data_IF_251368672559
#
_entry.id   IF_251368672559
#
_cell.length_a   1.000
_cell.length_b   1.000
_cell.length_c   1.000
_cell.angle_alpha   90.00
_cell.angle_beta   90.00
_cell.angle_gamma   90.00
#
_symmetry.space_group_name_H-M   'P 1'
#
loop_
_entity.id
_entity.type
_entity.pdbx_description
1 polymer ?
#
# COMPACT_ATOMS: atom_id res chain seq x y z
N UNK A 1 -20.33 9.49 4.88
CA UNK A 1 -18.80 8.72 4.70
C UNK A 1 -18.89 8.74 3.41
N UNK A 2 -16.96 9.54 2.72
CA UNK A 2 -17.21 9.37 1.50
C UNK A 2 -16.89 8.28 1.36
N UNK A 3 -17.71 6.85 0.35
CA UNK A 3 -17.10 6.15 -0.57
C UNK A 3 -16.09 6.51 -1.42
N UNK A 4 -14.74 5.51 -1.41
CA UNK A 4 -13.63 5.75 -2.22
C UNK A 4 -13.49 4.16 -2.33
N UNK A 5 -12.91 3.81 -3.34
CA UNK A 5 -12.06 3.11 -3.84
C UNK A 5 -10.86 3.24 -3.86
N UNK A 6 -9.52 2.21 -3.79
CA UNK A 6 -8.31 2.44 -4.13
C UNK A 6 -7.81 0.60 -4.79
N UNK A 7 -7.59 0.66 -6.09
CA UNK A 7 -7.17 -0.22 -6.44
C UNK A 7 -5.12 -0.04 -7.36
N UNK A 8 -4.55 -1.17 -6.88
CA UNK A 8 -3.64 -1.47 -7.19
C UNK A 8 -3.42 -1.93 -8.42
N UNK A 9 -2.94 -1.26 -9.86
CA UNK A 9 -2.89 -1.67 -11.04
C UNK A 9 -1.39 -1.91 -11.36
N UNK A 10 -0.91 -3.17 -12.30
CA UNK A 10 0.31 -3.10 -12.65
C UNK A 10 0.04 -3.18 -14.46
N UNK A 11 1.03 -1.80 -14.62
CA UNK A 11 1.10 -1.47 -16.04
C UNK A 11 2.06 -2.25 -16.87
N UNK A 12 1.73 -2.68 -17.59
CA UNK A 12 2.98 -3.50 -18.52
C UNK A 12 2.93 -2.88 -19.81
N UNK A 13 4.42 -2.44 -20.43
CA UNK A 13 4.58 -1.87 -21.52
C UNK A 13 6.63 -1.97 -21.95
N UNK A 14 6.35 -1.54 -23.15
CA UNK A 14 8.04 -1.44 -24.02
C UNK A 14 8.76 -0.52 -23.22
N UNK A 15 10.22 -1.01 -22.55
CA UNK A 15 11.27 -0.38 -22.18
C UNK A 15 11.26 1.22 -22.68
N UNK A 16 10.87 1.11 -24.16
CA UNK A 16 11.94 2.54 -24.90
C UNK A 16 10.08 3.50 -23.78
N UNK A 17 9.14 2.66 -23.99
CA UNK A 17 7.95 3.48 -23.44
C UNK A 17 7.73 4.10 -21.97
N UNK A 18 8.83 3.83 -21.04
CA UNK A 18 8.34 3.65 -19.67
C UNK A 18 8.30 4.85 -19.46
N UNK A 19 9.77 5.79 -19.63
CA UNK A 19 9.93 7.15 -19.31
C UNK A 19 8.76 8.54 -19.76
N UNK A 20 8.25 8.19 -21.00
CA UNK A 20 6.97 8.69 -21.42
C UNK A 20 5.64 8.10 -20.74
N UNK A 21 5.36 6.84 -20.58
CA UNK A 21 4.29 6.40 -19.86
C UNK A 21 4.30 6.91 -18.37
N UNK A 22 5.10 6.69 -17.54
CA UNK A 22 5.12 7.07 -16.57
C UNK A 22 4.83 9.03 -16.29
N UNK A 23 5.22 9.71 -16.75
CA UNK A 23 4.84 11.48 -17.14
C UNK A 23 3.35 11.58 -17.62
N UNK A 24 2.88 10.77 -18.10
CA UNK A 24 1.68 11.06 -18.85
C UNK A 24 0.80 10.16 -17.62
N UNK A 25 1.12 8.78 -17.27
CA UNK A 25 -0.06 8.39 -16.16
C UNK A 25 -0.11 9.13 -14.92
N UNK A 26 1.46 9.48 -14.80
CA UNK A 26 1.64 10.88 -13.38
C UNK A 26 0.53 12.09 -13.43
N UNK A 27 -0.03 12.48 -14.70
CA UNK A 27 -0.81 13.63 -14.80
C UNK A 27 -2.16 13.28 -14.86
N UNK A 28 -2.64 11.94 -14.88
CA UNK A 28 -4.13 11.61 -14.66
C UNK A 28 -4.43 11.96 -12.87
N UNK A 29 -4.95 12.71 -12.75
CA UNK A 29 -6.07 13.28 -11.32
C UNK A 29 -5.84 12.03 -10.45
N UNK A 30 -6.58 10.67 -10.79
CA UNK A 30 -6.64 9.94 -10.18
C UNK A 30 -5.87 8.68 -9.77
N UNK A 31 -4.58 9.29 -10.31
CA UNK A 31 -3.93 8.17 -10.40
C UNK A 31 -1.95 8.38 -9.76
N UNK A 32 -1.79 7.46 -9.01
CA UNK A 32 -0.80 7.64 -8.58
C UNK A 32 0.38 6.55 -8.89
N UNK A 33 1.86 7.22 -9.29
CA UNK A 33 2.91 6.43 -9.49
C UNK A 33 3.70 5.94 -8.52
N UNK A 34 3.73 4.53 -8.02
CA UNK A 34 4.60 4.64 -7.59
C UNK A 34 6.21 3.95 -7.59
N UNK A 35 6.12 2.76 -8.39
CA UNK A 35 7.05 2.28 -9.09
C UNK A 35 7.68 1.67 -10.70
N UNK A 36 8.64 2.10 -11.27
CA UNK A 36 8.63 2.10 -12.10
C UNK A 36 10.37 0.68 -12.68
N UNK A 37 10.30 0.15 -13.04
CA UNK A 37 11.25 -0.84 -13.71
C UNK A 37 11.61 -1.26 -14.84
N UNK A 38 12.67 -0.81 -15.27
CA UNK A 38 13.04 -0.11 -17.25
C UNK A 38 12.86 -1.51 -17.91
N UNK A 39 12.52 -2.38 -17.63
CA UNK A 39 12.38 -3.95 -18.45
C UNK A 39 10.80 -3.39 -18.77
N UNK A 40 10.04 -2.92 -18.82
CA UNK A 40 8.38 -2.73 -18.77
C UNK A 40 7.59 -2.52 -17.78
N UNK A 41 7.98 -2.05 -16.52
CA UNK A 41 6.51 -2.59 -15.66
C UNK A 41 6.47 -1.12 -14.88
N UNK A 42 5.70 -1.23 -14.63
CA UNK A 42 4.82 0.56 -13.62
C UNK A 42 3.93 -0.56 -12.94
N UNK A 43 4.09 0.24 -11.46
CA UNK A 43 2.49 0.27 -10.07
C UNK A 43 2.46 1.16 -9.83
N UNK A 44 0.78 1.45 -10.07
CA UNK A 44 -0.04 2.56 -9.76
C UNK A 44 -0.72 2.19 -9.38
N UNK A 45 -1.24 3.33 -8.37
CA UNK A 45 -2.76 3.54 -7.60
C UNK A 45 -3.58 4.01 -8.20
N UNK A 46 -4.55 3.63 -8.21
CA UNK A 46 -6.29 4.22 -8.76
C UNK A 46 -7.35 4.56 -7.76
N UNK A 47 -7.46 5.90 -7.29
CA UNK A 47 -8.06 6.35 -6.08
C UNK A 47 -9.89 6.88 -7.25
N UNK A 48 -10.99 6.17 -6.48
CA UNK A 48 -11.83 6.89 -7.04
C UNK A 48 -13.07 6.73 -6.29
N UNK A 49 -14.41 7.99 -6.01
CA UNK A 49 -15.29 7.47 -5.59
C UNK A 49 -16.37 6.13 -5.96
N UNK A 50 -15.99 6.36 -6.74
CA UNK A 50 -17.11 4.73 -7.82
C UNK A 50 -16.34 3.74 -8.73
N UNK A 51 -16.71 2.78 -8.42
CA UNK A 51 -16.06 1.86 -9.27
C UNK A 51 -16.38 1.73 -10.63
N UNK A 52 -17.38 2.72 -11.29
CA UNK A 52 -17.73 2.80 -12.62
C UNK A 52 -16.35 3.89 -13.54
N UNK A 53 -15.78 4.94 -12.31
CA UNK A 53 -15.06 5.87 -12.82
C UNK A 53 -13.01 5.28 -12.47
N UNK A 54 -13.59 4.02 -11.52
CA UNK A 54 -12.31 3.67 -11.55
C UNK A 54 -11.86 2.69 -12.65
N UNK A 55 -13.16 1.82 -13.18
CA UNK A 55 -12.98 0.94 -14.40
C UNK A 55 -12.78 2.21 -15.53
N UNK A 56 -13.13 3.23 -15.79
CA UNK A 56 -13.09 4.11 -16.75
C UNK A 56 -11.41 4.45 -16.78
N UNK A 57 -11.56 4.71 -15.49
CA UNK A 57 -9.88 5.46 -15.87
C UNK A 57 -8.52 4.05 -15.88
N UNK A 58 -9.15 2.62 -15.49
CA UNK A 58 -8.59 1.22 -15.69
C UNK A 58 -8.54 1.58 -17.68
N UNK A 59 -9.53 1.55 -18.15
CA UNK A 59 -9.55 1.65 -19.47
C UNK A 59 -9.10 2.61 -20.54
N UNK A 60 -8.68 4.07 -20.02
CA UNK A 60 -8.43 4.53 -20.68
C UNK A 60 -6.70 4.48 -20.94
N UNK A 61 -6.00 4.15 -19.32
CA UNK A 61 -4.73 3.71 -19.32
C UNK A 61 -4.55 2.33 -19.83
N UNK A 62 -5.14 1.47 -20.49
CA UNK A 62 -4.99 0.66 -21.65
C UNK A 62 -5.59 0.47 -22.46
N UNK A 63 -6.04 1.99 -23.05
CA UNK A 63 -6.10 2.91 -24.38
C UNK A 63 -4.84 3.72 -24.67
N UNK A 64 -3.86 4.12 -23.51
CA UNK A 64 -2.99 5.10 -23.59
C UNK A 64 -1.75 4.17 -25.19
N UNK A 65 -1.08 4.73 -25.82
CA UNK A 65 -0.43 4.11 -26.89
C UNK A 65 1.13 3.78 -26.29
N UNK A 66 1.17 2.58 -26.55
CA UNK A 66 2.64 1.84 -25.75
C UNK A 66 2.12 1.28 -24.36
N UNK A 67 1.13 1.36 -23.68
CA UNK A 67 0.50 -0.04 -22.50
C UNK A 67 0.24 -1.47 -23.55
N UNK A 68 0.61 -2.01 -23.64
CA UNK A 68 0.80 -3.81 -23.47
C UNK A 68 -0.35 -4.11 -23.01
N UNK A 69 -0.53 -3.82 -21.25
CA UNK A 69 -1.64 -4.28 -20.72
C UNK A 69 -1.36 -3.56 -19.14
N UNK A 70 -2.60 -3.59 -18.29
CA UNK A 70 -2.94 -2.79 -17.27
C UNK A 70 -3.53 -4.14 -16.38
N UNK A 71 -3.06 -4.56 -15.51
CA UNK A 71 -3.66 -5.42 -14.69
C UNK A 71 -4.30 -4.89 -13.51
N UNK A 72 -5.26 -5.00 -12.83
CA UNK A 72 -5.55 -4.86 -11.21
C UNK A 72 -5.53 -5.58 -10.59
N UNK A 73 -4.53 -5.69 -9.47
CA UNK A 73 -3.99 -6.49 -8.32
C UNK A 73 -4.77 -6.84 -7.23
N UNK A 74 -5.72 -5.70 -6.86
CA UNK A 74 -6.56 -5.59 -5.77
C UNK A 74 -7.20 -4.47 -5.88
N UNK A 75 -8.27 -4.30 -5.25
CA UNK A 75 -9.24 -3.30 -5.08
C UNK A 75 -9.87 -3.00 -3.66
N UNK A 76 -9.52 -2.37 -2.88
CA UNK A 76 -10.95 -1.94 -1.08
C UNK A 76 -11.39 -0.80 -1.57
N UNK A 77 -12.74 -1.17 -0.91
CA UNK A 77 -13.64 -0.52 -0.51
C UNK A 77 -13.50 0.24 0.55
N UNK A 78 -13.91 1.75 0.51
CA UNK A 78 -14.18 2.48 2.27
C UNK A 78 -14.51 1.62 3.14
N UNK A 79 -15.77 0.90 3.04
CA UNK A 79 -16.30 0.08 4.30
C UNK A 79 -15.67 -1.10 4.40
N UNK A 80 -14.78 -1.97 3.96
CA UNK A 80 -13.77 -2.93 4.08
C UNK A 80 -13.31 -2.59 4.70
N UNK A 81 -12.06 -1.38 4.50
CA UNK A 81 -11.43 -0.80 4.85
C UNK A 81 -11.54 -0.48 6.60
N UNK A 82 -12.70 0.44 6.82
CA UNK A 82 -12.97 0.64 7.92
C UNK A 82 -13.27 -0.71 8.75
N UNK A 83 -14.18 -1.74 8.46
CA UNK A 83 -14.00 -3.13 9.18
C UNK A 83 -12.66 -4.09 9.56
N UNK A 84 -11.67 -3.82 8.17
CA UNK A 84 -10.31 -4.07 8.78
C UNK A 84 -9.53 -3.28 10.14
N UNK A 85 -9.92 -2.03 9.73
CA UNK A 85 -9.45 -0.59 10.61
C UNK A 85 -9.83 -1.21 12.38
N UNK A 86 -11.28 -1.73 12.30
CA UNK A 86 -11.83 -2.04 13.59
C UNK A 86 -11.38 -3.39 14.23
N UNK A 87 -10.81 -4.39 12.93
CA UNK A 87 -10.53 -5.37 13.65
C UNK A 87 -8.84 -5.66 13.68
N UNK A 88 -8.13 -4.55 13.14
CA UNK A 88 -7.24 -4.38 14.00
C UNK A 88 -6.63 -3.61 15.15
N UNK A 89 -8.25 -2.95 15.53
CA UNK A 89 -7.97 -2.23 16.74
C UNK A 89 -8.17 -3.02 18.31
N UNK A 90 -9.39 -4.17 17.51
CA UNK A 90 -9.63 -5.10 18.32
C UNK A 90 -9.15 -6.25 18.68
N UNK A 91 -8.00 -6.42 17.87
CA UNK A 91 -6.72 -7.28 18.14
C UNK A 91 -5.87 -6.83 19.17
N UNK A 92 -6.28 -6.96 20.24
CA UNK A 92 -5.05 -6.95 21.08
C UNK A 92 -3.84 -7.19 21.57
N UNK A 93 -2.91 -6.72 20.40
CA UNK A 93 -1.63 -6.63 20.20
C UNK A 93 -1.22 -5.86 20.74
N UNK A 94 -1.83 -4.76 21.42
CA UNK A 94 -1.25 -3.72 22.28
C UNK A 94 -1.14 -4.78 23.58
N UNK A 95 0.22 -5.05 24.78
CA UNK A 95 0.14 -5.49 25.63
C UNK A 95 -0.87 -4.87 26.99
N UNK A 96 -1.44 -5.38 27.75
CA UNK A 96 -2.33 -4.54 28.38
C UNK A 96 -1.37 -3.48 29.32
N UNK A 97 0.02 -3.29 29.62
CA UNK A 97 0.77 -2.89 31.04
C UNK A 97 0.66 -1.35 29.76
N UNK A 98 0.51 -1.26 28.72
CA UNK A 98 0.57 -0.05 28.32
C UNK A 98 -0.59 0.86 27.81
N UNK A 99 -1.51 -0.10 28.65
CA UNK A 99 -3.26 0.79 28.53
C UNK A 99 -3.50 0.75 29.99
N UNK A 100 -2.26 0.70 31.09
CA UNK A 100 -2.61 1.17 32.34
C UNK A 100 -2.08 2.49 32.78
N UNK A 101 -2.80 3.53 32.49
CA UNK A 101 -2.42 4.81 33.11
C UNK A 101 -1.86 5.19 34.49
N UNK A 102 -1.73 4.12 35.52
CA UNK A 102 -1.55 3.72 36.97
C UNK A 102 -0.08 3.45 36.85
N UNK A 103 0.54 2.55 36.18
CA UNK A 103 2.12 1.96 36.04
C UNK A 103 2.72 3.05 35.57
N UNK A 104 3.77 3.29 36.31
CA UNK A 104 5.34 4.00 35.75
C UNK A 104 5.36 3.04 35.08
N UNK A 105 6.36 4.20 34.04
CA UNK A 105 7.51 2.61 33.13
C UNK A 105 8.07 2.51 33.66
N UNK A 106 9.40 3.10 34.94
CA UNK A 106 9.95 2.39 35.82
C UNK A 106 9.44 0.80 36.32
N UNK A 107 8.02 0.87 36.76
CA UNK A 107 7.89 -0.38 37.45
C UNK A 107 7.50 -1.89 36.44
N UNK A 108 7.40 -1.34 34.58
CA UNK A 108 7.46 -2.35 33.73
C UNK A 108 9.33 -3.25 33.31
N UNK A 109 8.19 -4.16 33.87
CA UNK A 109 9.55 -5.44 33.83
C UNK A 109 9.81 -6.12 31.80
N UNK A 110 10.25 -5.68 31.63
CA UNK A 110 10.24 -5.68 29.98
C UNK A 110 10.98 -7.16 29.94
N UNK A 111 9.77 -8.41 29.39
CA UNK A 111 10.12 -9.78 29.02
C UNK A 111 10.77 -9.75 27.84
N UNK A 112 11.24 -8.80 27.23
CA UNK A 112 11.55 -8.81 25.86
C UNK A 112 12.91 -10.44 25.36
N UNK A 113 12.94 -10.75 24.11
CA UNK A 113 13.74 -12.01 23.97
C UNK A 113 15.44 -10.60 24.22
N UNK A 114 16.20 -11.13 25.60
CA UNK A 114 17.47 -10.68 25.44
C UNK A 114 18.26 -11.59 24.74
N UNK A 115 17.80 -12.88 24.57
CA UNK A 115 19.01 -13.83 23.57
C UNK A 115 19.14 -13.47 22.42
N UNK A 116 18.08 -13.33 21.60
CA UNK A 116 17.75 -12.66 20.57
C UNK A 116 18.87 -11.26 20.14
N UNK A 117 18.82 -10.46 20.93
CA UNK A 117 19.51 -9.13 21.15
C UNK A 117 20.99 -9.48 21.57
N UNK A 118 21.28 -10.23 21.94
CA UNK A 118 22.48 -10.43 22.67
C UNK A 118 23.09 -11.76 21.55
N UNK A 119 22.37 -11.88 21.25
CA UNK A 119 22.96 -12.95 19.82
C UNK A 119 23.10 -12.08 18.95
N UNK A 120 22.77 -11.13 18.27
CA UNK A 120 22.67 -10.20 17.37
C UNK A 120 24.04 -9.45 17.42
N UNK A 121 24.36 -9.08 18.87
CA UNK A 121 25.29 -8.07 18.92
C UNK A 121 26.82 -9.10 18.94
N UNK A 122 26.53 -10.04 19.73
CA UNK A 122 27.30 -10.93 19.61
C UNK A 122 28.31 -11.93 18.29
N UNK A 123 27.00 -11.71 17.26
CA UNK A 123 27.36 -12.35 16.30
C UNK A 123 28.10 -10.58 14.96
N UNK A 124 28.27 -9.69 15.53
CA UNK A 124 28.94 -8.26 14.39
C UNK A 124 30.08 -8.37 14.87
N UNK A 125 31.09 -9.38 15.72
CA UNK A 125 32.36 -9.19 16.18
C UNK A 125 32.86 -10.69 15.07
#
# INVERSE_FOLDING_TARGET
MEDFNVSSVVVMCQPEDIDRLWREMGQITNVECHYKEQSGKIIITIESENIDNEIKTLKRIEEIKGVMSAQMIYSYHSSELASMRDDIQKANSIPQILQDDTLQAQDITYAGDVESSLEAILKRK
#
